data_IF_166998950292
#
_entry.id   IF_166998950292
#
_cell.length_a   1.000
_cell.length_b   1.000
_cell.length_c   1.000
_cell.angle_alpha   90.00
_cell.angle_beta   90.00
_cell.angle_gamma   90.00
#
_symmetry.space_group_name_H-M   'P 1'
#
loop_
_entity.id
_entity.type
_entity.pdbx_description
1 polymer ?
#
# COMPACT_ATOMS: atom_id res chain seq x y z
N UNK A 1 -0.96 36.48 -24.76
CA UNK A 1 -0.23 35.44 -24.65
C UNK A 1 -0.45 33.90 -24.65
N UNK A 2 -0.32 33.08 -25.57
CA UNK A 2 -1.04 31.46 -25.56
C UNK A 2 -0.48 30.89 -23.96
N UNK A 3 -1.05 30.37 -23.37
CA UNK A 3 -0.46 29.34 -22.33
C UNK A 3 -0.13 28.00 -22.83
N UNK A 4 1.27 27.71 -23.19
CA UNK A 4 1.95 26.36 -23.81
C UNK A 4 1.66 25.17 -22.84
N UNK A 5 1.13 24.04 -23.42
CA UNK A 5 0.66 23.32 -22.78
C UNK A 5 2.37 23.01 -21.99
N UNK A 6 1.89 22.43 -20.71
CA UNK A 6 2.97 21.42 -19.75
C UNK A 6 3.08 20.02 -19.95
N UNK A 7 4.35 20.46 -20.63
CA UNK A 7 4.75 18.41 -21.29
C UNK A 7 4.82 17.43 -20.29
N UNK A 8 4.12 16.45 -21.08
CA UNK A 8 3.49 15.39 -19.75
C UNK A 8 4.88 14.31 -19.33
N UNK A 9 5.92 14.58 -20.12
CA UNK A 9 7.35 14.06 -19.24
C UNK A 9 7.86 14.51 -17.75
N UNK A 10 6.59 15.61 -17.14
CA UNK A 10 7.01 16.03 -16.07
C UNK A 10 6.22 15.24 -14.97
N UNK A 11 5.81 14.19 -15.93
CA UNK A 11 5.03 13.15 -14.74
C UNK A 11 5.79 12.47 -14.19
N UNK A 12 7.24 12.44 -14.90
CA UNK A 12 8.34 11.30 -14.46
C UNK A 12 9.62 11.95 -13.92
N UNK A 13 9.60 13.37 -13.77
CA UNK A 13 10.88 14.38 -13.22
C UNK A 13 10.61 15.30 -12.35
N UNK A 14 11.03 15.25 -11.10
CA UNK A 14 10.72 16.47 -10.09
C UNK A 14 11.92 17.21 -10.68
N UNK A 15 10.94 18.92 -10.45
CA UNK A 15 11.76 20.01 -10.95
C UNK A 15 12.17 20.88 -9.90
N UNK A 16 13.53 20.68 -10.27
CA UNK A 16 13.77 22.06 -9.35
C UNK A 16 14.09 23.22 -9.65
N UNK A 17 13.26 24.43 -9.26
CA UNK A 17 12.70 25.86 -9.76
C UNK A 17 13.65 26.52 -9.60
N UNK A 18 14.47 26.22 -8.64
CA UNK A 18 16.45 27.44 -8.51
C UNK A 18 17.10 27.03 -9.26
N UNK A 19 17.39 25.38 -9.77
CA UNK A 19 18.54 25.33 -10.12
C UNK A 19 18.15 25.14 -11.55
N UNK A 20 17.24 25.06 -12.30
CA UNK A 20 16.64 24.91 -13.32
C UNK A 20 16.81 23.37 -13.67
N UNK A 21 17.21 22.37 -12.80
CA UNK A 21 17.30 20.55 -12.76
C UNK A 21 16.02 19.63 -12.83
N UNK A 22 16.27 18.84 -13.19
CA UNK A 22 15.38 18.16 -13.47
C UNK A 22 15.64 16.19 -13.09
N UNK A 23 15.42 15.93 -11.84
CA UNK A 23 15.76 15.02 -11.18
C UNK A 23 14.69 13.47 -12.18
N UNK A 24 15.45 12.87 -12.32
CA UNK A 24 14.50 11.40 -12.91
C UNK A 24 13.33 10.50 -11.12
N UNK A 25 12.25 10.70 -11.29
CA UNK A 25 11.31 9.37 -10.51
C UNK A 25 12.16 8.20 -10.11
N UNK A 26 12.59 7.43 -11.02
CA UNK A 26 13.09 6.07 -11.45
C UNK A 26 14.88 5.93 -11.58
N UNK A 27 15.50 6.35 -11.52
CA UNK A 27 17.00 6.54 -11.38
C UNK A 27 17.53 7.17 -10.46
N UNK A 28 16.96 8.70 -9.91
CA UNK A 28 17.50 10.05 -9.09
C UNK A 28 18.79 10.36 -10.33
N UNK A 29 19.27 10.18 -11.48
CA UNK A 29 19.76 11.30 -12.17
C UNK A 29 18.87 12.61 -12.52
N UNK A 30 19.85 13.29 -12.45
CA UNK A 30 19.70 14.93 -12.00
C UNK A 30 20.20 15.35 -13.80
N UNK A 31 19.37 15.78 -14.47
CA UNK A 31 19.22 16.75 -16.03
C UNK A 31 19.26 18.12 -15.85
N UNK A 32 20.03 19.05 -16.57
CA UNK A 32 19.74 20.35 -16.83
C UNK A 32 18.52 20.63 -17.63
N UNK A 33 17.82 21.57 -17.69
CA UNK A 33 16.60 22.28 -18.39
C UNK A 33 16.69 23.22 -19.00
N UNK A 34 16.74 23.30 -20.10
CA UNK A 34 17.22 24.10 -21.09
C UNK A 34 15.89 24.88 -22.23
N UNK A 35 14.74 24.95 -21.11
CA UNK A 35 13.69 25.69 -21.87
C UNK A 35 12.66 24.42 -22.57
N UNK A 36 13.29 23.60 -23.07
CA UNK A 36 12.79 22.48 -23.94
C UNK A 36 12.57 21.21 -22.99
N UNK A 37 11.97 20.04 -23.45
CA UNK A 37 12.03 18.61 -22.44
C UNK A 37 12.77 17.61 -23.29
N UNK A 38 13.65 17.78 -24.35
CA UNK A 38 13.28 16.80 -25.36
C UNK A 38 14.59 15.95 -24.30
N UNK A 39 15.60 16.12 -23.49
CA UNK A 39 15.98 15.59 -23.36
C UNK A 39 15.58 14.16 -21.62
N UNK A 40 14.99 14.96 -21.38
CA UNK A 40 13.96 14.14 -20.29
C UNK A 40 13.13 13.00 -20.55
N UNK A 41 12.48 13.29 -22.21
CA UNK A 41 11.90 12.19 -23.04
C UNK A 41 12.77 10.99 -23.62
N UNK A 42 14.22 11.99 -23.72
CA UNK A 42 15.07 11.06 -24.83
C UNK A 42 15.86 9.73 -23.21
N UNK A 43 15.67 10.26 -22.34
CA UNK A 43 16.25 9.48 -20.67
C UNK A 43 15.08 8.31 -20.88
N UNK A 44 13.94 8.82 -20.58
CA UNK A 44 12.77 7.84 -20.16
C UNK A 44 12.44 6.88 -21.35
N UNK A 45 12.58 7.40 -22.64
CA UNK A 45 12.73 6.00 -23.78
C UNK A 45 13.87 5.21 -23.59
N UNK A 46 14.80 6.01 -23.23
CA UNK A 46 15.81 4.95 -23.28
C UNK A 46 16.43 4.08 -22.31
N UNK A 47 16.12 4.45 -20.76
CA UNK A 47 16.65 4.48 -19.71
C UNK A 47 15.20 3.42 -19.19
N UNK A 48 13.78 3.96 -19.16
CA UNK A 48 12.81 2.81 -18.57
C UNK A 48 12.26 2.35 -19.48
N UNK A 49 11.91 2.54 -20.92
CA UNK A 49 11.05 2.50 -22.22
C UNK A 49 10.16 2.79 -21.91
N UNK A 50 9.70 3.84 -21.77
CA UNK A 50 8.36 4.39 -21.95
C UNK A 50 8.74 5.42 -22.78
N UNK A 51 7.20 5.26 -23.87
CA UNK A 51 7.06 5.70 -24.83
C UNK A 51 5.97 7.24 -24.89
N UNK A 52 5.72 8.12 -25.49
CA UNK A 52 5.06 9.35 -25.32
C UNK A 52 3.60 8.68 -26.87
N UNK A 53 2.36 8.61 -26.40
CA UNK A 53 1.29 8.19 -26.75
C UNK A 53 1.18 9.69 -27.81
N UNK A 54 1.49 10.91 -27.68
CA UNK A 54 1.54 11.95 -28.51
C UNK A 54 2.40 11.74 -29.95
N UNK A 55 2.24 11.29 -30.83
CA UNK A 55 2.55 11.55 -32.39
C UNK A 55 1.68 12.51 -33.28
N UNK A 56 2.76 13.70 -33.40
CA UNK A 56 2.45 13.83 -34.72
C UNK A 56 1.19 13.89 -35.82
N UNK A 57 0.53 15.43 -35.80
CA UNK A 57 -0.29 15.74 -36.84
C UNK A 57 1.12 16.78 -37.57
N UNK A 58 1.45 16.75 -39.23
CA UNK A 58 1.26 16.70 -40.64
C UNK A 58 1.06 18.32 -41.01
N UNK A 59 1.80 18.51 -41.65
CA UNK A 59 1.83 19.52 -42.91
C UNK A 59 1.16 18.68 -44.35
N UNK A 60 0.55 18.73 -45.24
CA UNK A 60 -0.58 19.21 -46.08
C UNK A 60 -1.51 18.26 -46.32
N UNK A 61 -2.84 17.63 -46.24
CA UNK A 61 -3.08 18.58 -47.50
C UNK A 61 -4.81 19.56 -47.37
N UNK A 62 -4.78 20.62 -47.89
CA UNK A 62 -6.27 21.29 -48.24
C UNK A 62 -6.94 21.11 -49.33
N UNK A 63 -8.54 20.30 -49.59
CA UNK A 63 -9.48 20.62 -50.50
C UNK A 63 -10.59 20.48 -49.55
N UNK A 64 -11.24 21.52 -50.07
CA UNK A 64 -12.83 21.96 -50.26
C UNK A 64 -13.78 20.30 -50.16
N UNK A 65 -15.29 21.08 -50.04
CA UNK A 65 -15.84 21.77 -49.93
C UNK A 65 -17.48 21.37 -50.02
N UNK A 66 -18.38 21.61 -49.37
CA UNK A 66 -20.15 22.06 -49.65
C UNK A 66 -20.80 20.46 -49.43
N UNK A 67 -22.06 20.80 -48.60
CA UNK A 67 -23.30 20.99 -49.03
C UNK A 67 -24.46 19.69 -48.66
N UNK A 68 -25.73 20.55 -48.19
CA UNK A 68 -27.24 20.20 -48.17
C UNK A 68 -27.92 20.02 -46.85
N UNK A 69 -28.54 20.65 -46.55
CA UNK A 69 -30.05 20.99 -46.74
C UNK A 69 -30.95 20.69 -46.65
N UNK A 70 -32.14 20.43 -46.08
CA UNK A 70 -32.91 21.36 -45.13
C UNK A 70 -33.87 20.68 -44.88
N UNK A 71 -34.58 21.25 -43.59
CA UNK A 71 -36.17 21.98 -43.23
C UNK A 71 -37.28 21.14 -42.87
N UNK A 72 -37.91 21.41 -42.08
CA UNK A 72 -39.42 21.46 -41.98
C UNK A 72 -39.53 22.54 -40.27
N UNK A 73 -40.16 23.57 -40.27
CA UNK A 73 -41.57 24.33 -40.20
C UNK A 73 -41.95 24.43 -39.05
N UNK A 74 -42.75 25.12 -38.20
CA UNK A 74 -43.65 26.56 -38.37
C UNK A 74 -43.89 27.02 -37.46
N UNK A 75 -43.91 28.12 -36.63
CA UNK A 75 -45.20 28.51 -35.41
C UNK A 75 -44.82 29.49 -34.69
N UNK A 76 -44.90 30.61 -35.39
CA UNK A 76 -44.83 32.35 -35.17
C UNK A 76 -45.54 32.54 -33.96
N UNK A 77 -45.10 33.61 -32.93
CA UNK A 77 -45.96 35.19 -32.45
C UNK A 77 -44.68 35.74 -32.04
N UNK A 78 -45.00 37.03 -32.26
CA UNK A 78 -43.80 38.51 -32.09
C UNK A 78 -44.37 39.09 -30.37
N UNK A 79 -43.82 39.69 -29.81
CA UNK A 79 -43.06 40.76 -29.82
C UNK A 79 -42.11 41.33 -28.56
N UNK A 80 -40.77 41.92 -28.84
CA UNK A 80 -39.55 43.14 -27.91
C UNK A 80 -40.29 43.43 -26.53
N UNK A 81 -39.24 43.94 -25.80
CA UNK A 81 -38.21 44.64 -25.80
C UNK A 81 -36.92 44.40 -24.67
N UNK A 82 -35.35 43.81 -25.09
CA UNK A 82 -34.92 45.14 -24.45
C UNK A 82 -34.56 44.93 -22.63
N UNK A 83 -33.22 44.92 -22.64
CA UNK A 83 -32.45 45.20 -21.23
C UNK A 83 -32.71 44.46 -19.84
N UNK A 84 -31.66 43.34 -19.56
CA UNK A 84 -30.57 43.18 -18.50
C UNK A 84 -29.70 41.86 -18.88
N UNK A 85 -28.80 42.91 -20.08
CA UNK A 85 -27.22 41.74 -20.17
C UNK A 85 -26.68 41.81 -18.98
N UNK A 86 -26.56 41.71 -18.24
CA UNK A 86 -25.50 41.54 -17.11
C UNK A 86 -25.15 40.38 -15.88
N UNK A 87 -26.37 39.11 -16.56
CA UNK A 87 -26.28 37.98 -15.35
C UNK A 87 -25.80 37.03 -15.55
N UNK A 88 -25.26 36.61 -16.93
CA UNK A 88 -24.71 35.27 -17.62
C UNK A 88 -23.30 35.22 -17.25
N UNK A 89 -22.36 36.00 -17.00
CA UNK A 89 -20.87 35.55 -16.64
C UNK A 89 -20.31 35.38 -15.36
N UNK A 90 -21.16 35.44 -14.45
CA UNK A 90 -20.66 34.66 -13.21
C UNK A 90 -20.72 33.43 -12.98
N UNK A 91 -21.08 32.43 -14.13
CA UNK A 91 -21.34 31.03 -13.38
C UNK A 91 -20.35 29.81 -13.96
N UNK A 92 -19.54 30.26 -14.85
CA UNK A 92 -18.57 29.26 -16.06
C UNK A 92 -17.48 29.05 -15.35
N UNK A 93 -16.95 29.80 -14.25
CA UNK A 93 -15.56 30.07 -13.87
C UNK A 93 -15.38 29.02 -12.43
N UNK A 94 -16.17 29.27 -11.77
CA UNK A 94 -16.72 28.14 -10.68
C UNK A 94 -16.13 26.21 -10.83
N UNK A 95 -17.31 26.22 -12.10
CA UNK A 95 -16.93 24.50 -12.04
C UNK A 95 -15.46 24.09 -13.40
N UNK A 96 -14.88 25.04 -13.85
CA UNK A 96 -13.47 24.55 -14.29
C UNK A 96 -12.67 24.48 -12.94
N UNK A 97 -13.07 25.41 -12.37
CA UNK A 97 -12.03 24.87 -10.76
C UNK A 97 -12.33 23.63 -10.16
N UNK A 98 -13.31 23.15 -10.06
CA UNK A 98 -13.97 22.43 -9.70
C UNK A 98 -13.26 20.73 -10.25
N UNK A 99 -13.23 21.21 -11.45
CA UNK A 99 -12.69 20.40 -12.82
C UNK A 99 -11.11 19.84 -12.60
N UNK A 100 -10.75 20.32 -11.72
CA UNK A 100 -9.13 20.56 -11.39
C UNK A 100 -8.98 19.07 -10.38
N UNK A 101 -10.05 19.17 -9.59
CA UNK A 101 -9.88 18.27 -8.39
C UNK A 101 -10.86 17.08 -9.31
N UNK A 102 -11.27 16.81 -10.77
CA UNK A 102 -12.08 15.76 -11.11
C UNK A 102 -11.16 14.72 -11.40
N UNK A 103 -9.53 15.18 -11.97
CA UNK A 103 -8.93 13.58 -12.39
C UNK A 103 -8.22 13.47 -11.17
N UNK A 104 -7.83 13.86 -9.75
CA UNK A 104 -7.64 13.06 -8.65
C UNK A 104 -8.87 12.20 -8.37
N UNK A 105 -10.04 13.31 -7.81
CA UNK A 105 -11.47 12.15 -7.31
C UNK A 105 -11.48 10.94 -8.32
N UNK A 106 -11.54 11.20 -9.77
CA UNK A 106 -11.72 10.13 -10.61
C UNK A 106 -10.61 9.42 -10.14
N UNK A 107 -9.52 8.93 -10.18
CA UNK A 107 -8.22 8.11 -10.05
C UNK A 107 -8.32 7.98 -8.78
N UNK A 108 -9.46 8.16 -7.53
CA UNK A 108 -9.61 7.65 -6.38
C UNK A 108 -11.22 6.82 -6.48
N UNK A 109 -12.15 7.56 -7.38
CA UNK A 109 -13.04 6.79 -7.60
C UNK A 109 -12.42 5.15 -8.14
N UNK A 110 -12.19 5.20 -9.08
CA UNK A 110 -11.08 4.33 -10.32
C UNK A 110 -10.95 3.25 -9.03
N UNK A 111 -9.78 3.80 -8.52
CA UNK A 111 -8.89 2.85 -7.58
C UNK A 111 -10.41 2.35 -6.39
N UNK A 112 -11.14 2.73 -5.74
CA UNK A 112 -12.26 2.20 -4.89
C UNK A 112 -13.08 1.11 -5.78
N UNK A 113 -12.91 1.73 -7.33
CA UNK A 113 -13.69 0.58 -8.29
C UNK A 113 -13.13 -1.12 -8.22
N UNK A 114 -11.93 -0.50 -8.85
CA UNK A 114 -11.13 -1.48 -8.87
C UNK A 114 -10.65 -2.41 -7.41
N UNK A 115 -10.53 -1.45 -6.13
CA UNK A 115 -10.14 -2.34 -5.00
C UNK A 115 -11.95 -3.58 -4.58
N UNK A 116 -13.10 -3.02 -5.00
CA UNK A 116 -13.83 -3.41 -4.89
C UNK A 116 -14.16 -4.86 -6.03
N UNK A 117 -14.04 -4.41 -7.34
CA UNK A 117 -13.75 -5.75 -8.18
C UNK A 117 -12.88 -7.13 -7.51
N UNK A 118 -11.22 -6.44 -6.61
CA UNK A 118 -10.65 -7.20 -6.89
C UNK A 118 -10.60 -7.66 -5.43
N UNK A 119 -11.33 -7.00 -4.39
CA UNK A 119 -11.12 -7.59 -3.03
C UNK A 119 -12.70 -8.58 -2.84
N UNK A 120 -13.68 -8.26 -3.33
CA UNK A 120 -14.91 -9.40 -3.79
C UNK A 120 -14.98 -10.16 -4.95
N UNK A 121 -14.06 -10.12 -5.46
CA UNK A 121 -13.78 -11.42 -6.75
C UNK A 121 -15.01 -10.72 -7.72
N UNK A 122 -14.94 -9.62 -8.16
CA UNK A 122 -16.11 -9.53 -9.02
C UNK A 122 -15.65 -9.51 -10.29
N UNK A 123 -16.78 -10.04 -11.39
CA UNK A 123 -16.30 -10.36 -12.62
C UNK A 123 -16.35 -9.07 -13.46
N UNK A 124 -15.04 -8.75 -14.41
CA UNK A 124 -14.65 -7.44 -14.72
C UNK A 124 -16.06 -6.87 -15.42
N UNK A 125 -17.09 -7.70 -15.60
CA UNK A 125 -18.28 -6.88 -16.37
C UNK A 125 -19.35 -6.14 -15.24
N UNK A 126 -19.07 -6.41 -14.63
CA UNK A 126 -19.73 -5.48 -13.48
C UNK A 126 -20.15 -4.02 -13.73
N UNK A 127 -18.90 -3.11 -14.08
CA UNK A 127 -18.88 -1.84 -15.07
C UNK A 127 -19.87 -1.85 -15.71
N UNK A 128 -20.34 -3.06 -16.64
CA UNK A 128 -21.57 -3.08 -17.75
C UNK A 128 -22.70 -2.92 -16.61
N UNK A 129 -22.92 -3.64 -15.81
CA UNK A 129 -24.37 -3.79 -15.07
C UNK A 129 -25.06 -2.63 -15.05
N UNK A 130 -26.49 -2.70 -15.14
CA UNK A 130 -27.26 -1.57 -14.92
C UNK A 130 -27.77 -1.11 -14.57
N UNK A 131 -27.65 -2.73 -12.80
CA UNK A 131 -27.95 -1.83 -11.27
C UNK A 131 -26.61 -1.39 -10.90
N UNK A 132 -25.63 -1.42 -10.85
CA UNK A 132 -24.79 -0.73 -10.85
C UNK A 132 -24.05 0.56 -11.39
N UNK A 133 -24.52 0.90 -12.82
CA UNK A 133 -24.12 2.01 -13.34
C UNK A 133 -25.09 3.03 -12.53
N UNK A 134 -26.44 2.68 -12.93
CA UNK A 134 -27.91 3.52 -11.89
C UNK A 134 -27.08 3.67 -10.62
N UNK A 135 -26.85 2.99 -9.80
CA UNK A 135 -26.06 3.67 -8.12
C UNK A 135 -25.10 4.64 -8.21
N UNK A 136 -23.81 4.29 -9.37
CA UNK A 136 -22.77 5.05 -9.48
C UNK A 136 -23.69 6.50 -10.01
N UNK A 137 -24.27 6.54 -11.26
CA UNK A 137 -24.86 7.89 -11.44
C UNK A 137 -25.79 8.39 -10.35
N UNK A 138 -26.69 7.60 -9.42
CA UNK A 138 -26.85 8.35 -8.35
C UNK A 138 -26.56 9.45 -7.61
N UNK A 139 -24.98 8.23 -6.98
CA UNK A 139 -24.01 9.04 -6.52
C UNK A 139 -23.04 10.27 -6.85
N UNK A 140 -22.90 9.89 -7.85
CA UNK A 140 -21.96 11.00 -8.79
C UNK A 140 -22.16 10.99 -10.19
N UNK A 141 -23.25 11.77 -10.46
CA UNK A 141 -23.74 12.32 -11.80
C UNK A 141 -22.51 12.70 -12.61
N UNK A 142 -21.42 13.29 -12.72
CA UNK A 142 -20.07 13.46 -13.32
C UNK A 142 -18.92 12.60 -13.31
N UNK A 143 -19.57 11.76 -12.41
CA UNK A 143 -18.44 10.51 -12.61
C UNK A 143 -18.44 9.57 -13.74
N UNK A 144 -18.04 9.28 -14.99
CA UNK A 144 -18.05 8.13 -15.82
C UNK A 144 -16.73 7.25 -15.47
N UNK A 145 -17.82 5.83 -14.81
CA UNK A 145 -17.38 4.55 -14.75
C UNK A 145 -16.59 4.19 -16.22
N UNK A 146 -15.14 3.45 -15.23
CA UNK A 146 -14.30 3.27 -16.42
C UNK A 146 -14.66 1.95 -17.39
N UNK A 147 -14.89 2.04 -18.71
CA UNK A 147 -14.91 0.47 -19.16
C UNK A 147 -14.65 -0.69 -19.21
N UNK A 148 -14.79 -1.69 -19.37
CA UNK A 148 -14.12 -3.58 -19.30
C UNK A 148 -13.04 -2.89 -19.20
N UNK A 149 -12.86 -2.94 -21.03
CA UNK A 149 -11.11 -2.56 -21.05
C UNK A 149 -10.11 -1.63 -20.91
N UNK A 150 -10.66 -0.50 -20.22
CA UNK A 150 -9.81 0.00 -19.22
C UNK A 150 -9.53 -0.06 -18.16
N UNK A 151 -10.49 -1.23 -17.64
CA UNK A 151 -10.29 -1.91 -15.71
C UNK A 151 -9.22 -3.01 -16.46
N UNK A 152 -9.56 -3.65 -17.73
CA UNK A 152 -8.42 -5.11 -17.79
C UNK A 152 -7.03 -4.41 -18.11
N UNK A 153 -6.92 -3.80 -19.23
CA UNK A 153 -5.55 -3.33 -19.42
C UNK A 153 -5.06 -2.35 -19.02
N UNK A 154 -5.56 -1.26 -18.21
CA UNK A 154 -4.46 -0.17 -17.39
C UNK A 154 -4.94 -0.19 -16.31
N UNK A 155 -6.38 -0.33 -15.47
CA UNK A 155 -6.49 -0.04 -13.97
C UNK A 155 -5.46 -1.04 -13.11
N UNK A 156 -6.21 -2.67 -14.09
CA UNK A 156 -5.64 -3.67 -13.06
C UNK A 156 -4.26 -4.10 -12.88
N UNK A 157 -3.54 -3.60 -14.07
CA UNK A 157 -2.35 -3.66 -14.24
C UNK A 157 -1.35 -2.55 -13.51
N UNK A 158 -1.73 -0.76 -13.62
CA UNK A 158 -1.35 -0.49 -12.37
C UNK A 158 -1.38 -0.61 -11.40
N UNK A 159 -2.61 -1.47 -10.80
CA UNK A 159 -3.09 -1.44 -9.55
C UNK A 159 -2.28 -3.09 -8.94
N UNK A 160 -1.99 -3.96 -9.92
CA UNK A 160 -0.95 -5.31 -9.63
C UNK A 160 0.71 -4.12 -9.81
N UNK A 161 0.58 -3.73 -10.61
CA UNK A 161 2.33 -3.48 -10.30
C UNK A 161 2.57 -2.39 -8.70
N UNK A 162 1.62 -1.55 -8.66
CA UNK A 162 1.51 -1.11 -7.33
C UNK A 162 1.66 -1.56 -5.79
N UNK A 163 0.94 -2.54 -6.13
CA UNK A 163 1.27 -3.69 -4.82
C UNK A 163 2.07 -4.74 -4.78
N UNK A 164 2.72 -4.62 -6.39
CA UNK A 164 3.67 -5.63 -6.57
C UNK A 164 5.32 -4.85 -5.77
N UNK A 165 4.95 -3.74 -6.24
CA UNK A 165 6.20 -3.24 -5.67
C UNK A 165 6.73 -2.69 -4.42
N UNK A 166 4.95 -2.68 -3.93
CA UNK A 166 4.87 -1.95 -2.28
C UNK A 166 5.18 -3.93 -1.46
N UNK A 167 5.03 -4.82 -2.08
CA UNK A 167 5.60 -6.23 -1.59
C UNK A 167 6.94 -6.32 -2.44
N UNK A 168 6.88 -5.97 -3.12
CA UNK A 168 8.71 -6.05 -3.20
C UNK A 168 10.09 -5.88 -2.08
N UNK A 169 9.29 -4.02 -1.61
CA UNK A 169 9.67 -3.44 -0.72
C UNK A 169 9.74 -4.06 0.28
N UNK A 170 8.86 -4.68 1.01
CA UNK A 170 8.65 -5.44 2.11
C UNK A 170 9.72 -6.55 2.63
N UNK A 171 9.76 -7.30 0.98
CA UNK A 171 10.51 -8.42 0.81
C UNK A 171 12.00 -8.44 1.16
N UNK A 172 12.33 -6.78 0.07
CA UNK A 172 13.70 -6.01 0.14
C UNK A 172 14.12 -5.64 0.91
N UNK A 173 13.22 -5.55 1.99
CA UNK A 173 13.98 -4.72 3.75
C UNK A 173 13.60 -6.02 4.49
N UNK A 174 13.84 -7.26 4.27
CA UNK A 174 14.65 -8.54 4.72
C UNK A 174 16.17 -8.27 5.27
N UNK A 175 16.21 -7.60 6.06
CA UNK A 175 17.72 -7.09 6.71
C UNK A 175 17.68 -8.20 7.92
N UNK A 176 18.89 -8.76 8.08
CA UNK A 176 19.20 -10.06 8.81
C UNK A 176 18.57 -9.22 10.53
N UNK A 177 18.58 -7.90 10.30
CA UNK A 177 17.92 -7.85 11.80
C UNK A 177 16.71 -7.27 12.13
N UNK A 178 16.01 -7.60 11.20
CA UNK A 178 14.05 -7.26 11.12
C UNK A 178 13.43 -8.61 10.65
N UNK A 179 13.05 -9.53 11.96
CA UNK A 179 12.47 -10.72 10.97
C UNK A 179 10.99 -10.22 11.22
N UNK A 180 10.50 -9.11 11.47
CA UNK A 180 9.22 -8.62 11.23
C UNK A 180 8.78 -9.20 10.07
N UNK A 181 9.21 -8.57 9.22
CA UNK A 181 9.13 -8.94 7.41
C UNK A 181 9.12 -10.81 7.27
N UNK A 182 9.81 -11.32 7.91
CA UNK A 182 9.73 -13.02 8.05
C UNK A 182 8.30 -13.07 8.33
N UNK A 183 8.36 -13.30 9.83
CA UNK A 183 6.66 -13.04 10.01
C UNK A 183 6.01 -12.53 9.24
N UNK A 184 5.26 -11.43 9.01
CA UNK A 184 4.39 -11.19 7.89
C UNK A 184 4.81 -11.49 6.56
N UNK A 185 5.62 -11.97 5.81
CA UNK A 185 5.58 -13.02 4.86
C UNK A 185 5.28 -14.75 4.89
N UNK A 186 5.42 -15.30 6.09
CA UNK A 186 4.62 -16.26 6.67
C UNK A 186 3.58 -16.33 6.66
N UNK A 187 2.90 -15.10 7.50
CA UNK A 187 1.87 -14.63 7.75
C UNK A 187 0.72 -14.94 6.44
N UNK A 188 1.42 -14.00 5.57
CA UNK A 188 0.74 -13.49 4.17
C UNK A 188 0.52 -15.01 3.28
N UNK A 189 1.75 -15.86 3.11
CA UNK A 189 1.80 -16.99 2.01
C UNK A 189 0.44 -17.74 2.81
N UNK A 190 0.23 -17.77 4.13
CA UNK A 190 -0.68 -18.81 5.07
C UNK A 190 -2.00 -18.20 4.60
N UNK A 191 -2.10 -16.85 4.31
CA UNK A 191 -3.78 -16.57 3.61
C UNK A 191 -3.71 -16.44 2.19
N UNK A 192 -3.19 -16.59 1.50
CA UNK A 192 -3.15 -16.53 0.71
C UNK A 192 -2.84 -17.47 -0.60
N UNK A 193 -2.10 -18.57 0.15
CA UNK A 193 -1.17 -20.05 -0.74
C UNK A 193 -2.75 -20.95 -0.95
N UNK A 194 -3.56 -21.30 -0.53
CA UNK A 194 -4.67 -22.33 -1.44
C UNK A 194 -5.14 -21.10 -2.47
N UNK A 195 -5.06 -20.18 -2.59
CA UNK A 195 -6.00 -19.42 -3.97
C UNK A 195 -4.66 -19.31 -4.70
N UNK A 196 -3.12 -18.84 -4.27
CA UNK A 196 -2.17 -18.94 -5.17
C UNK A 196 -1.84 -20.24 -5.93
N UNK A 197 -2.28 -21.37 -4.83
CA UNK A 197 -2.31 -23.04 -5.11
C UNK A 197 -3.22 -22.84 -6.82
N UNK A 198 -4.73 -22.55 -6.37
CA UNK A 198 -5.62 -22.78 -7.13
C UNK A 198 -5.32 -22.02 -8.75
N UNK A 199 -4.56 -20.87 -8.68
CA UNK A 199 -4.28 -19.97 -9.47
C UNK A 199 -2.80 -20.59 -10.24
N UNK A 200 -2.27 -21.00 -9.71
CA UNK A 200 -0.54 -21.40 -10.49
C UNK A 200 -0.96 -22.96 -11.52
N UNK A 201 -1.99 -23.94 -10.61
CA UNK A 201 -2.28 -24.91 -11.38
C UNK A 201 -3.13 -24.25 -12.79
N UNK A 202 -4.10 -23.37 -12.94
CA UNK A 202 -4.25 -22.95 -14.16
C UNK A 202 -3.66 -22.47 -14.99
N UNK A 203 -2.51 -21.76 -14.86
CA UNK A 203 -1.36 -20.95 -15.57
C UNK A 203 -0.43 -22.26 -16.18
N UNK A 204 -0.64 -23.41 -15.39
CA UNK A 204 0.48 -24.53 -15.55
C UNK A 204 2.62 -24.29 -15.58
N UNK A 205 2.13 -23.75 -14.29
CA UNK A 205 3.52 -23.05 -13.93
C UNK A 205 4.40 -24.19 -13.42
N UNK A 206 5.60 -24.14 -13.57
CA UNK A 206 6.55 -24.77 -12.81
C UNK A 206 6.42 -25.11 -11.15
N UNK A 207 6.20 -24.45 -10.89
CA UNK A 207 6.09 -23.69 -9.19
C UNK A 207 5.23 -24.98 -8.50
N UNK A 208 6.28 -25.44 -8.12
CA UNK A 208 5.68 -26.68 -6.47
C UNK A 208 4.56 -25.93 -5.57
N UNK A 209 3.58 -26.02 -5.24
CA UNK A 209 2.81 -25.60 -4.02
C UNK A 209 3.37 -25.51 -2.91
N UNK A 210 3.17 -25.61 -1.85
CA UNK A 210 3.34 -25.81 0.13
C UNK A 210 2.49 -26.64 0.16
N UNK A 211 3.51 -28.17 0.80
CA UNK A 211 2.60 -29.32 1.45
C UNK A 211 2.03 -28.74 2.17
N UNK A 212 1.53 -30.03 2.62
CA UNK A 212 0.11 -29.87 4.07
C UNK A 212 1.44 -29.69 4.92
N UNK A 213 2.45 -30.22 4.63
CA UNK A 213 3.29 -30.38 5.87
C UNK A 213 4.54 -29.09 6.34
N UNK A 214 4.44 -28.52 5.28
CA UNK A 214 5.34 -27.15 5.42
C UNK A 214 3.98 -26.27 5.52
N UNK A 215 2.86 -26.21 5.35
CA UNK A 215 1.67 -25.15 5.71
C UNK A 215 1.87 -25.49 7.11
N UNK A 216 1.76 -26.57 7.80
CA UNK A 216 1.50 -27.23 9.82
C UNK A 216 2.39 -26.43 9.95
N UNK A 217 3.89 -26.65 9.33
CA UNK A 217 5.26 -26.04 10.50
C UNK A 217 5.23 -24.83 10.15
N UNK A 218 4.81 -23.98 9.07
CA UNK A 218 5.04 -22.31 8.74
C UNK A 218 3.70 -22.35 9.98
N UNK A 219 2.36 -22.27 10.31
CA UNK A 219 1.43 -22.55 11.14
C UNK A 219 1.76 -22.80 12.89
N UNK A 220 2.86 -23.30 12.65
CA UNK A 220 3.33 -23.18 14.40
C UNK A 220 4.49 -22.78 14.33
N UNK A 221 5.38 -22.35 13.45
CA UNK A 221 6.32 -21.24 13.55
C UNK A 221 5.99 -19.71 13.67
N UNK A 222 4.59 -19.29 13.03
CA UNK A 222 4.13 -18.05 12.90
C UNK A 222 3.79 -17.89 14.93
N UNK A 223 2.82 -18.79 15.74
CA UNK A 223 2.60 -18.64 16.64
C UNK A 223 4.14 -18.52 17.34
N UNK A 224 4.63 -18.86 17.53
CA UNK A 224 6.23 -18.68 17.92
C UNK A 224 7.18 -17.43 17.96
N UNK A 225 6.82 -16.77 16.30
CA UNK A 225 7.62 -15.31 16.04
C UNK A 225 6.53 -14.41 16.72
N UNK A 226 5.13 -14.84 16.94
CA UNK A 226 4.21 -13.42 16.81
C UNK A 226 4.68 -12.85 18.85
N UNK A 227 5.17 -13.92 19.50
CA UNK A 227 5.68 -13.51 20.70
C UNK A 227 6.58 -12.17 20.42
N UNK A 228 7.47 -12.37 20.01
CA UNK A 228 8.51 -11.46 18.95
C UNK A 228 7.73 -10.48 18.85
N UNK A 229 6.80 -10.68 17.48
CA UNK A 229 6.47 -9.51 16.72
C UNK A 229 5.44 -8.35 17.59
N UNK A 230 5.28 -8.59 18.34
CA UNK A 230 4.62 -7.27 19.14
C UNK A 230 5.44 -6.80 20.83
N UNK A 231 6.35 -7.80 20.97
CA UNK A 231 7.48 -7.32 22.02
C UNK A 231 8.08 -5.64 21.94
N UNK A 232 8.52 -5.22 20.44
CA UNK A 232 8.97 -4.34 19.92
C UNK A 232 8.04 -3.24 20.59
N UNK A 233 6.85 -3.40 19.56
CA UNK A 233 5.72 -2.37 19.54
C UNK A 233 5.56 -1.73 21.21
N UNK A 234 5.03 -2.89 21.99
CA UNK A 234 5.03 -1.83 23.44
C UNK A 234 6.54 -1.17 23.93
N UNK A 235 7.87 -1.71 23.00
CA UNK A 235 8.70 -1.24 24.23
C UNK A 235 9.46 -0.02 23.24
N UNK A 236 8.70 0.73 21.75
CA UNK A 236 9.06 1.26 20.93
C UNK A 236 8.09 2.83 21.28
N UNK A 237 7.63 2.42 22.61
CA UNK A 237 6.75 4.09 23.09
C UNK A 237 7.38 4.54 23.49
N UNK A 238 6.85 6.60 23.72
CA UNK A 238 7.82 7.16 24.35
C UNK A 238 7.99 7.52 25.72
N UNK A 239 7.67 6.60 26.46
CA UNK A 239 6.83 6.09 28.31
C UNK A 239 8.56 5.90 28.18
N UNK A 240 8.61 5.49 29.69
CA UNK A 240 9.94 5.00 30.08
C UNK A 240 9.74 3.62 30.56
N UNK A 241 10.60 2.97 29.57
CA UNK A 241 10.74 1.82 29.05
C UNK A 241 11.36 0.81 30.00
N UNK A 242 12.41 1.26 30.96
CA UNK A 242 12.99 0.30 32.10
C UNK A 242 12.00 -0.25 33.10
N UNK A 243 10.81 0.24 33.25
CA UNK A 243 10.19 -0.45 33.92
C UNK A 243 9.45 -1.85 33.46
N UNK A 244 9.77 -1.57 32.14
CA UNK A 244 8.54 -2.88 30.96
C UNK A 244 9.62 -4.06 30.70
N UNK A 245 10.50 -3.66 30.96
CA UNK A 245 12.01 -4.83 30.37
C UNK A 245 11.61 -6.21 31.68
N UNK A 246 11.25 -5.99 32.65
CA UNK A 246 11.20 -7.06 33.37
C UNK A 246 9.71 -8.05 33.10
N UNK A 247 8.88 -7.28 33.51
CA UNK A 247 7.28 -7.79 32.79
C UNK A 247 7.37 -8.55 31.12
N UNK A 248 7.60 -7.74 30.36
CA UNK A 248 8.05 -7.96 29.43
C UNK A 248 9.09 -9.49 28.79
N UNK A 249 10.00 -9.55 29.31
CA UNK A 249 10.63 -10.65 29.67
C UNK A 249 9.93 -11.52 29.66
N UNK A 250 9.43 -11.45 31.43
CA UNK A 250 8.65 -12.43 32.16
C UNK A 250 7.37 -13.05 31.22
N UNK A 251 6.75 -12.10 30.20
CA UNK A 251 5.58 -12.15 29.25
C UNK A 251 5.98 -13.38 28.70
N UNK A 252 7.23 -12.90 27.89
CA UNK A 252 7.87 -13.79 26.75
C UNK A 252 7.72 -15.21 27.12
N UNK A 253 8.36 -15.24 28.46
CA UNK A 253 8.93 -17.06 28.86
C UNK A 253 7.29 -17.53 29.22
N UNK A 254 6.37 -17.03 29.99
CA UNK A 254 4.79 -17.56 29.86
C UNK A 254 4.22 -17.50 28.66
N UNK A 255 4.00 -17.10 27.90
CA UNK A 255 3.98 -17.65 26.26
C UNK A 255 4.48 -18.53 25.41
N UNK A 256 5.67 -18.61 25.97
CA UNK A 256 6.68 -19.25 25.22
C UNK A 256 6.62 -20.98 25.85
N UNK A 257 5.70 -20.91 27.21
CA UNK A 257 5.78 -22.17 27.56
C UNK A 257 4.29 -22.65 27.12
N UNK A 258 2.98 -21.65 26.85
CA UNK A 258 2.18 -22.28 26.62
C UNK A 258 1.93 -22.23 25.34
N UNK A 259 2.83 -21.64 24.35
CA UNK A 259 3.15 -22.54 22.67
C UNK A 259 3.97 -23.99 22.99
N UNK A 260 4.81 -24.38 24.09
CA UNK A 260 5.66 -25.09 24.33
C UNK A 260 4.08 -26.28 24.42
N UNK A 261 4.14 -26.12 25.53
CA UNK A 261 2.68 -27.10 25.91
C UNK A 261 1.55 -27.69 25.18
N UNK A 262 1.78 -26.60 24.21
CA UNK A 262 0.26 -26.94 22.80
C UNK A 262 1.13 -27.89 21.44
N UNK A 263 2.55 -27.70 21.61
CA UNK A 263 3.36 -28.19 20.67
C UNK A 263 3.54 -29.97 20.78
N UNK A 264 3.59 -30.23 22.73
CA UNK A 264 3.98 -31.62 22.89
C UNK A 264 3.38 -32.57 22.35
N UNK A 265 2.54 -33.01 21.88
CA UNK A 265 1.63 -34.06 21.71
C UNK A 265 1.92 -34.56 20.18
N UNK A 266 1.90 -33.50 19.16
CA UNK A 266 2.03 -33.65 17.84
C UNK A 266 2.51 -32.72 17.43
N UNK A 267 3.00 -31.76 17.77
CA UNK A 267 3.81 -30.94 16.97
C UNK A 267 4.93 -31.17 16.10
N UNK A 268 5.23 -30.70 15.33
CA UNK A 268 6.56 -31.09 14.34
C UNK A 268 8.30 -30.51 14.98
N UNK A 269 9.11 -31.73 14.71
CA UNK A 269 10.26 -31.80 15.12
C UNK A 269 11.02 -30.30 14.48
N UNK A 270 10.60 -29.99 13.41
CA UNK A 270 10.99 -28.47 13.29
C UNK A 270 11.14 -27.22 13.88
N UNK A 271 9.67 -27.23 14.28
CA UNK A 271 8.96 -26.17 15.64
C UNK A 271 9.69 -27.03 16.94
N UNK A 272 9.61 -28.06 17.81
CA UNK A 272 10.21 -27.99 18.54
C UNK A 272 11.40 -27.65 18.97
N UNK A 273 12.63 -27.88 17.49
CA UNK A 273 13.69 -27.64 17.52
C UNK A 273 14.05 -25.83 17.16
N UNK A 274 13.10 -24.97 16.59
CA UNK A 274 12.94 -24.39 16.51
C UNK A 274 12.99 -23.29 17.88
N UNK A 275 11.67 -23.49 18.70
CA UNK A 275 11.15 -23.24 19.85
C UNK A 275 12.45 -23.55 20.95
N UNK A 276 13.28 -24.57 20.99
CA UNK A 276 14.35 -24.55 22.00
C UNK A 276 15.54 -23.68 21.31
N UNK A 277 15.81 -23.20 20.61
CA UNK A 277 16.93 -22.71 19.67
C UNK A 277 16.19 -21.35 20.34
N UNK A 278 15.13 -20.36 20.06
CA UNK A 278 14.50 -19.31 20.54
C UNK A 278 14.52 -19.35 22.15
N UNK A 279 14.57 -20.01 22.64
CA UNK A 279 14.66 -20.39 24.41
C UNK A 279 15.65 -20.03 24.69
N UNK A 280 16.71 -20.77 24.17
CA UNK A 280 18.29 -20.78 24.64
C UNK A 280 18.57 -19.41 24.43
N UNK A 281 18.57 -18.64 23.25
CA UNK A 281 18.57 -17.32 23.40
C UNK A 281 18.05 -16.23 24.10
N UNK A 282 16.82 -16.27 24.75
CA UNK A 282 16.13 -15.40 25.44
C UNK A 282 17.31 -15.41 26.40
N UNK A 283 17.54 -17.01 27.27
CA UNK A 283 18.21 -17.59 28.45
C UNK A 283 19.40 -16.49 28.52
N UNK A 284 19.99 -16.77 27.18
CA UNK A 284 21.57 -15.84 26.99
C UNK A 284 21.69 -14.67 27.10
N UNK A 285 20.25 -13.77 26.88
CA UNK A 285 20.56 -12.35 26.42
C UNK A 285 19.64 -11.78 27.30
N UNK A 286 18.45 -12.05 27.66
CA UNK A 286 17.50 -11.46 28.08
C UNK A 286 17.26 -11.91 29.45
N UNK A 287 17.62 -13.05 30.21
CA UNK A 287 17.55 -13.63 31.60
C UNK A 287 18.46 -12.66 32.57
N UNK A 288 19.24 -12.13 31.83
CA UNK A 288 20.04 -11.08 33.02
C UNK A 288 19.29 -9.83 33.63
N UNK A 289 18.26 -9.52 32.51
CA UNK A 289 17.88 -8.13 33.36
C UNK A 289 17.12 -8.05 34.34
N UNK A 290 16.31 -9.54 34.42
CA UNK A 290 15.75 -9.39 36.18
C UNK A 290 16.72 -9.49 37.25
N UNK A 291 17.95 -9.56 37.28
CA UNK A 291 19.30 -9.76 38.23
C UNK A 291 19.87 -8.65 37.87
N UNK A 292 19.62 -7.71 36.97
CA UNK A 292 20.27 -6.30 37.11
C UNK A 292 19.07 -5.14 37.40
N UNK A 293 20.12 -4.48 38.19
CA UNK A 293 19.64 -3.21 39.67
C UNK A 293 18.64 -2.33 39.10
N UNK A 294 19.35 -1.57 37.81
CA UNK A 294 18.17 -0.57 37.41
C UNK A 294 16.72 -1.22 36.64
N UNK A 295 16.73 -2.37 35.71
CA UNK A 295 15.41 -2.87 35.86
C UNK A 295 14.68 -3.66 36.77
N UNK A 296 15.18 -4.10 37.51
CA UNK A 296 14.48 -4.83 38.69
C UNK A 296 13.93 -3.63 39.59
N UNK A 297 14.83 -2.92 39.90
CA UNK A 297 14.39 -1.72 40.82
C UNK A 297 13.05 -0.80 39.92
N UNK A 298 13.75 -0.42 38.72
CA UNK A 298 12.32 0.07 37.92
C UNK A 298 11.30 -0.62 37.84
N UNK A 299 10.81 -1.46 37.99
CA UNK A 299 10.05 -2.43 37.51
C UNK A 299 9.04 -2.35 39.11
N UNK A 300 10.04 -2.86 40.71
CA UNK A 300 9.40 -2.50 41.80
C UNK A 300 8.71 -1.40 42.27
N UNK A 301 9.30 -0.35 41.46
CA UNK A 301 8.75 1.00 41.42
C UNK A 301 7.58 1.15 41.13
N UNK A 302 6.96 0.54 39.62
CA UNK A 302 6.50 0.95 39.02
C UNK A 302 4.63 0.19 39.84
N UNK A 303 3.72 1.27 39.82
CA UNK A 303 2.94 0.21 40.74
C UNK A 303 2.11 -0.34 40.32
N UNK A 304 2.01 -0.83 38.56
CA UNK A 304 1.06 -1.62 37.93
C UNK A 304 1.86 -3.21 38.16
N UNK A 305 3.26 -3.10 38.64
CA UNK A 305 3.70 -4.69 38.39
C UNK A 305 4.36 -4.87 39.66
N UNK A 306 4.67 -3.60 40.54
CA UNK A 306 5.73 -4.12 42.18
C UNK A 306 6.48 -5.84 41.66
N UNK A 307 6.08 -6.29 42.38
CA UNK A 307 6.71 -7.73 42.92
C UNK A 307 6.23 -9.25 41.57
N UNK A 308 4.88 -8.92 41.03
CA UNK A 308 4.24 -9.37 40.10
C UNK A 308 4.73 -9.89 38.96
N UNK A 309 5.68 -8.97 38.72
CA UNK A 309 6.29 -9.38 36.75
C UNK A 309 7.26 -9.93 37.16
N UNK A 310 7.74 -10.45 38.16
CA UNK A 310 9.14 -11.33 38.45
C UNK A 310 8.98 -13.21 38.29
N UNK A 311 9.45 -13.59 37.17
CA UNK A 311 9.68 -14.95 37.51
C UNK A 311 10.29 -15.49 38.81
N UNK A 312 11.55 -15.27 39.15
CA UNK A 312 12.28 -15.66 40.58
C UNK A 312 11.49 -14.56 41.54
N UNK A 313 10.89 -15.33 42.38
CA UNK A 313 10.30 -14.55 43.42
C UNK A 313 11.36 -14.22 44.35
N UNK A 314 13.30 -14.25 44.30
CA UNK A 314 13.99 -14.44 45.40
C UNK A 314 14.34 -13.17 44.70
N UNK A 315 14.26 -12.80 43.45
CA UNK A 315 14.75 -11.51 42.57
C UNK A 315 14.17 -10.05 43.10
N UNK A 316 12.63 -10.57 43.53
CA UNK A 316 11.65 -9.50 43.83
C UNK A 316 11.89 -9.06 45.46
N UNK A 317 12.27 -9.97 46.14
CA UNK A 317 12.90 -10.01 47.81
C UNK A 317 14.24 -9.24 47.47
N UNK A 318 14.91 -9.61 47.00
CA UNK A 318 16.26 -9.23 47.18
C UNK A 318 16.06 -7.48 46.62
N UNK A 319 15.00 -7.16 45.80
CA UNK A 319 14.96 -5.60 45.28
C UNK A 319 14.35 -5.10 46.04
N UNK A 320 13.49 -5.41 47.02
CA UNK A 320 12.22 -4.68 47.99
C UNK A 320 13.75 -4.40 48.84
N UNK A 321 14.58 -5.62 49.19
CA UNK A 321 15.02 -5.07 50.85
C UNK A 321 16.65 -3.95 50.26
N UNK A 322 16.16 -3.61 48.95
CA UNK A 322 17.09 -2.08 48.53
C UNK A 322 16.20 -1.32 47.99
N UNK A 323 14.89 -0.83 48.45
CA UNK A 323 14.03 -0.07 48.40
C UNK A 323 14.07 0.96 50.02
#
# INVERSE_FOLDING_TARGET
MASKSKSEVWGYFEKDILTNEATCLYCKKTYQTSGNTSNLWNHIKKVHNIENEKGTLSTADTVSLSSMSAMSSSGDFQESESASHERKQKVLVLDSYFYKTSTQKKKEIDNLVIDMITLDMQPLSIVGDVGFQQLINKLDPHYKLPSKTQVKEVLLPRRYNEVKIKLKQILEGDVATQWNSTYLMIQRILQIGDSLTVAILNIKSDYTPLSLEEKLNLKELIKTLEIFFHAPEIISGDYVTSSLVVPIVTGMYTKLNEVERNLTDSGSEISKKFLAQIRNQLDKRLACFEAKTIPKLACLLDPRFKTLAFKNKDNSLNGQACI
#
